data_IF_348238259213
#
_entry.id   IF_348238259213
#
_cell.length_a   1.000
_cell.length_b   1.000
_cell.length_c   1.000
_cell.angle_alpha   90.00
_cell.angle_beta   90.00
_cell.angle_gamma   90.00
#
_symmetry.space_group_name_H-M   'P 1'
#
loop_
_entity.id
_entity.type
_entity.pdbx_description
1 polymer ?
#
# COMPACT_ATOMS: atom_id res chain seq x y z
N UNK A 1 0.85 15.40 31.37
CA UNK A 1 1.88 16.47 30.98
C UNK A 1 1.94 16.20 29.09
N UNK A 2 1.16 16.88 28.75
CA UNK A 2 1.27 16.63 27.35
C UNK A 2 2.18 17.34 26.34
N UNK A 3 3.62 16.46 25.61
CA UNK A 3 4.50 16.93 25.09
C UNK A 3 3.86 17.63 23.78
N UNK A 4 3.90 18.92 23.55
CA UNK A 4 3.47 19.69 22.01
C UNK A 4 5.11 19.73 21.49
N UNK A 5 5.42 18.61 20.72
CA UNK A 5 6.33 19.06 19.74
C UNK A 5 5.96 19.87 18.21
N UNK A 6 6.81 21.01 18.89
CA UNK A 6 6.78 21.71 17.45
C UNK A 6 7.97 21.76 16.34
N UNK A 7 7.14 21.47 15.46
CA UNK A 7 8.04 20.85 14.25
C UNK A 7 8.60 22.33 13.19
N UNK A 8 9.48 22.81 13.46
CA UNK A 8 9.94 24.32 12.90
C UNK A 8 9.59 23.56 11.68
N UNK A 9 8.88 24.33 10.37
CA UNK A 9 9.47 24.40 9.12
C UNK A 9 9.65 25.64 8.47
N UNK A 10 11.15 25.57 8.28
CA UNK A 10 12.18 26.56 7.46
C UNK A 10 11.86 26.90 6.55
N UNK A 11 10.66 27.64 6.17
CA UNK A 11 10.25 28.24 5.09
C UNK A 11 11.77 29.50 3.74
N UNK A 12 12.88 29.07 3.52
CA UNK A 12 13.65 30.27 3.07
C UNK A 12 13.46 30.65 1.73
N UNK A 13 12.68 31.81 1.68
CA UNK A 13 12.24 32.25 0.66
C UNK A 13 13.65 33.10 0.20
N UNK A 14 13.71 32.68 -1.34
CA UNK A 14 14.72 33.41 -1.87
C UNK A 14 14.50 34.63 -2.97
N UNK A 15 14.66 35.38 -2.69
CA UNK A 15 14.09 36.75 -3.84
C UNK A 15 15.03 36.54 -5.07
N UNK A 16 13.69 37.09 -6.03
CA UNK A 16 13.77 37.51 -7.17
C UNK A 16 15.41 37.95 -7.79
N UNK A 17 15.97 37.38 -8.94
CA UNK A 17 16.97 37.60 -10.17
C UNK A 17 15.97 37.13 -11.46
N UNK A 18 15.80 37.99 -12.28
CA UNK A 18 15.46 37.19 -13.55
C UNK A 18 16.06 36.81 -14.21
N UNK A 19 15.58 35.88 -14.94
CA UNK A 19 15.61 35.56 -16.63
C UNK A 19 15.37 33.75 -16.40
N UNK A 20 14.85 33.31 -17.89
CA UNK A 20 14.16 31.99 -18.14
C UNK A 20 13.76 30.89 -17.21
N UNK A 21 12.55 30.87 -17.28
CA UNK A 21 11.18 29.93 -16.30
C UNK A 21 12.21 28.79 -16.82
N UNK A 22 12.61 27.97 -15.81
CA UNK A 22 12.92 26.93 -15.87
C UNK A 22 12.13 26.77 -14.54
N UNK A 23 10.78 26.20 -14.66
CA UNK A 23 10.27 25.62 -13.32
C UNK A 23 10.64 24.42 -12.68
N UNK A 24 12.11 24.37 -11.68
CA UNK A 24 12.53 23.71 -10.43
C UNK A 24 11.39 22.91 -10.38
N UNK A 25 11.52 22.11 -10.09
CA UNK A 25 10.65 21.45 -9.66
C UNK A 25 10.89 21.41 -8.20
N UNK A 26 10.03 21.61 -7.09
CA UNK A 26 10.54 22.36 -5.75
C UNK A 26 10.67 20.70 -5.28
N UNK A 27 11.80 20.74 -4.15
CA UNK A 27 12.50 19.32 -3.90
C UNK A 27 11.71 19.48 -2.64
N UNK A 28 10.86 18.04 -2.67
CA UNK A 28 9.96 17.22 -2.04
C UNK A 28 10.80 16.82 -0.73
N UNK A 29 11.01 17.16 0.20
CA UNK A 29 11.53 16.41 1.52
C UNK A 29 11.14 15.73 1.91
N UNK A 30 11.28 14.09 2.05
CA UNK A 30 10.24 13.46 2.87
C UNK A 30 10.85 13.76 4.42
N UNK A 31 10.03 13.79 5.44
CA UNK A 31 10.47 14.12 6.88
C UNK A 31 11.04 12.53 7.37
N UNK A 32 12.30 12.42 8.20
CA UNK A 32 12.56 11.55 8.83
C UNK A 32 11.58 11.09 9.93
N UNK A 33 11.77 9.85 10.13
CA UNK A 33 11.23 8.98 11.58
C UNK A 33 10.05 8.43 11.35
N UNK A 34 9.34 7.40 12.62
CA UNK A 34 8.35 7.06 12.31
C UNK A 34 6.94 7.88 13.03
N UNK A 35 5.52 7.87 12.52
CA UNK A 35 4.75 8.44 12.82
C UNK A 35 3.74 7.74 13.76
N UNK A 36 3.35 8.22 14.94
CA UNK A 36 2.03 7.56 15.22
C UNK A 36 1.02 8.70 15.37
N UNK A 37 -0.30 7.27 14.40
CA UNK A 37 -1.45 8.46 14.02
C UNK A 37 -2.21 7.59 15.13
N UNK A 38 -3.66 7.40 14.88
CA UNK A 38 -4.54 6.71 15.90
C UNK A 38 -4.79 4.96 15.63
N UNK A 39 -4.05 5.10 14.29
CA UNK A 39 -3.79 3.01 13.90
C UNK A 39 -2.35 3.62 14.07
N UNK A 40 -1.66 2.46 14.56
CA UNK A 40 -0.08 2.36 14.56
C UNK A 40 0.35 1.99 13.15
N UNK A 41 0.87 2.76 12.59
CA UNK A 41 1.40 2.78 11.48
C UNK A 41 3.03 2.82 11.09
N UNK A 42 3.89 1.84 10.90
CA UNK A 42 5.70 1.83 10.24
C UNK A 42 5.24 2.38 9.00
N UNK A 43 6.15 3.73 8.85
CA UNK A 43 6.54 4.34 7.69
C UNK A 43 7.88 4.05 7.53
N UNK A 44 8.66 3.82 5.86
CA UNK A 44 9.05 4.03 5.20
C UNK A 44 9.53 4.49 4.03
N UNK A 45 10.39 5.34 4.03
CA UNK A 45 10.79 6.35 3.25
C UNK A 45 11.99 5.99 1.95
N UNK A 46 11.00 5.77 1.02
CA UNK A 46 11.78 5.05 -0.31
C UNK A 46 12.76 5.62 -1.13
N UNK A 47 13.61 6.05 -1.22
CA UNK A 47 14.66 6.81 -2.01
C UNK A 47 14.18 8.83 -2.37
N UNK A 48 14.44 8.84 -0.64
CA UNK A 48 13.73 9.88 -0.22
C UNK A 48 14.69 11.16 -1.04
N UNK A 49 15.63 10.91 -1.14
CA UNK A 49 16.81 11.97 -1.29
C UNK A 49 16.28 12.42 -2.94
N UNK A 50 15.25 11.42 -3.59
CA UNK A 50 14.68 11.99 -5.31
C UNK A 50 13.92 12.93 -5.62
N UNK A 51 14.11 13.66 -6.36
CA UNK A 51 13.37 14.97 -6.65
C UNK A 51 11.73 14.58 -6.73
N UNK A 52 11.06 15.57 -6.93
CA UNK A 52 9.38 15.11 -6.75
C UNK A 52 8.60 14.61 -5.65
N UNK A 53 7.76 14.61 -5.97
CA UNK A 53 6.27 14.12 -5.40
C UNK A 53 6.46 12.14 -5.08
N UNK A 54 6.67 11.81 -4.01
CA UNK A 54 6.20 10.27 -3.72
C UNK A 54 5.00 9.32 -4.27
N UNK A 55 5.03 8.22 -4.54
CA UNK A 55 4.24 7.71 -4.51
C UNK A 55 3.83 7.09 -3.07
N UNK A 56 2.76 6.94 -3.07
CA UNK A 56 2.28 6.14 -1.65
C UNK A 56 1.65 4.47 -2.03
N UNK A 57 2.54 3.62 -1.39
CA UNK A 57 2.41 2.12 -1.30
C UNK A 57 1.74 2.17 0.58
N UNK A 58 0.56 1.45 0.28
CA UNK A 58 -0.34 1.21 1.72
C UNK A 58 0.21 -0.58 1.45
N UNK A 59 0.63 -0.79 2.46
CA UNK A 59 0.44 -3.02 2.71
C UNK A 59 -0.43 -3.20 4.12
N UNK A 60 -1.15 -4.01 3.42
CA UNK A 60 -2.56 -3.95 4.52
C UNK A 60 -2.12 -5.64 5.05
N UNK A 61 -1.74 -6.33 6.31
CA UNK A 61 -1.13 -7.31 6.87
C UNK A 61 -2.33 -8.30 6.95
N UNK A 62 -2.14 -9.05 6.54
CA UNK A 62 -2.86 -10.70 7.26
C UNK A 62 -3.54 -11.05 8.70
N UNK A 63 -4.10 -12.39 8.78
CA UNK A 63 -4.51 -12.18 10.70
C UNK A 63 -3.34 -12.25 11.45
N UNK A 64 -3.78 -12.20 12.92
CA UNK A 64 -2.90 -11.59 14.06
C UNK A 64 -2.95 -12.74 15.01
N UNK A 65 -3.01 -13.87 14.37
CA UNK A 65 -3.05 -15.09 14.94
C UNK A 65 -1.82 -14.87 16.21
N UNK A 66 -1.80 -15.06 17.15
CA UNK A 66 -1.11 -14.90 18.40
C UNK A 66 0.24 -14.62 19.02
N UNK A 67 0.23 -13.58 18.28
CA UNK A 67 1.38 -12.42 18.37
C UNK A 67 1.06 -11.34 19.03
N UNK A 68 1.84 -10.67 19.89
CA UNK A 68 2.11 -9.35 20.94
C UNK A 68 2.04 -8.30 19.50
N UNK A 69 1.18 -7.31 19.74
CA UNK A 69 0.97 -5.84 18.95
C UNK A 69 1.87 -5.41 18.87
N UNK A 70 3.32 -5.19 19.55
CA UNK A 70 4.63 -4.37 19.53
C UNK A 70 5.20 -5.20 18.33
N UNK A 71 5.06 -6.85 18.03
CA UNK A 71 5.98 -7.36 17.30
C UNK A 71 5.52 -7.05 15.50
N UNK A 72 4.06 -7.07 16.00
CA UNK A 72 3.66 -6.10 14.26
C UNK A 72 4.18 -5.10 14.12
N UNK A 73 4.09 -3.95 14.78
CA UNK A 73 4.72 -2.44 14.52
C UNK A 73 6.43 -2.39 14.43
N UNK A 74 7.34 -3.53 14.95
CA UNK A 74 8.73 -3.45 14.49
C UNK A 74 8.66 -4.62 13.15
N UNK A 75 8.02 -5.65 12.93
CA UNK A 75 8.17 -6.68 12.25
C UNK A 75 6.73 -7.08 11.50
N UNK A 76 6.41 -5.90 10.41
CA UNK A 76 5.11 -6.17 9.70
C UNK A 76 5.34 -7.42 8.62
N UNK A 77 6.25 -7.57 8.08
CA UNK A 77 6.68 -8.87 7.86
C UNK A 77 6.35 -10.15 8.23
N UNK A 78 6.20 -10.70 9.19
CA UNK A 78 6.54 -12.09 9.91
C UNK A 78 5.03 -12.26 10.76
N UNK A 79 4.23 -11.34 9.98
CA UNK A 79 2.79 -12.23 10.16
C UNK A 79 1.98 -12.85 9.49
N UNK A 80 2.72 -12.27 8.16
CA UNK A 80 2.36 -13.57 6.95
C UNK A 80 3.47 -14.37 6.83
N UNK A 81 2.96 -15.99 6.07
CA UNK A 81 3.51 -16.50 5.56
C UNK A 81 4.15 -16.09 3.73
N UNK A 82 3.72 -14.58 4.05
CA UNK A 82 4.16 -13.58 2.87
C UNK A 82 5.25 -12.81 3.00
N UNK A 83 6.14 -13.08 1.87
CA UNK A 83 7.24 -12.01 1.60
C UNK A 83 6.96 -10.96 0.46
N UNK A 84 5.77 -10.64 0.44
CA UNK A 84 5.63 -10.01 -0.78
C UNK A 84 5.73 -8.23 -0.48
N UNK A 85 5.78 -7.90 0.63
CA UNK A 85 6.37 -6.48 1.02
C UNK A 85 7.71 -6.45 0.91
N UNK A 86 8.17 -7.51 1.49
CA UNK A 86 9.61 -7.47 1.02
C UNK A 86 10.37 -7.02 -0.27
N UNK A 87 9.48 -8.11 -0.92
CA UNK A 87 9.72 -7.57 -2.58
C UNK A 87 9.20 -6.77 -3.28
N UNK A 88 8.46 -5.82 -2.58
CA UNK A 88 7.57 -4.56 -3.05
C UNK A 88 8.94 -3.85 -2.98
N UNK A 89 9.19 -3.69 -1.78
CA UNK A 89 9.71 -2.68 -0.99
C UNK A 89 11.53 -2.77 -1.64
N UNK A 90 11.73 -3.94 -1.94
CA UNK A 90 13.21 -3.96 -2.76
C UNK A 90 13.11 -3.75 -4.36
N UNK A 91 11.99 -3.31 -4.95
CA UNK A 91 11.35 -3.35 -6.53
C UNK A 91 11.75 -1.61 -6.25
N UNK A 92 10.81 -1.02 -4.89
CA UNK A 92 10.81 0.27 -4.81
C UNK A 92 12.29 1.19 -5.17
N UNK A 93 13.18 0.22 -4.15
CA UNK A 93 14.72 1.03 -4.12
C UNK A 93 15.26 0.56 -5.25
N UNK A 94 15.51 -0.65 -5.86
CA UNK A 94 15.64 -0.98 -7.13
C UNK A 94 15.42 0.13 -8.54
N UNK A 95 14.40 0.38 -8.72
CA UNK A 95 13.60 1.20 -9.77
C UNK A 95 14.15 2.80 -9.57
N UNK A 96 14.31 2.97 -8.64
CA UNK A 96 14.76 4.37 -7.86
C UNK A 96 13.56 4.92 -7.44
N UNK A 97 11.81 4.47 -7.47
CA UNK A 97 10.88 4.94 -7.41
C UNK A 97 10.96 6.01 -5.59
N UNK A 98 10.95 7.22 -5.70
CA UNK A 98 10.45 7.58 -4.80
C UNK A 98 8.86 7.08 -4.31
N UNK A 99 9.15 6.60 -2.76
CA UNK A 99 7.63 6.23 -2.55
C UNK A 99 7.69 6.48 -1.03
N UNK A 100 6.31 6.57 -0.46
CA UNK A 100 6.10 6.41 1.18
C UNK A 100 5.31 5.14 0.88
N UNK A 101 6.09 4.47 1.83
CA UNK A 101 5.42 2.90 2.78
C UNK A 101 4.51 3.08 3.65
N UNK A 102 3.34 2.55 4.05
CA UNK A 102 2.81 2.18 4.59
C UNK A 102 2.26 1.49 5.41
N UNK A 103 3.10 0.81 6.80
CA UNK A 103 2.79 -0.29 7.11
C UNK A 103 1.86 -0.34 8.30
N UNK A 104 -0.26 0.24 7.93
CA UNK A 104 -0.61 0.28 9.26
C UNK A 104 -1.34 -0.87 10.16
N UNK A 105 -1.20 -0.65 11.29
CA UNK A 105 -1.82 -2.12 11.95
C UNK A 105 -3.21 -2.36 12.50
N UNK A 106 -4.17 -3.21 12.08
CA UNK A 106 -5.57 -2.90 12.32
C UNK A 106 -4.78 -3.70 14.03
N UNK A 107 -5.65 -2.98 14.83
CA UNK A 107 -5.78 -3.41 16.52
C UNK A 107 -7.57 -3.80 16.94
N UNK A 108 -8.19 -4.08 15.42
CA UNK A 108 -9.69 -4.09 16.11
C UNK A 108 -10.37 -5.58 15.96
N UNK A 109 -9.39 -6.34 15.88
CA UNK A 109 -9.87 -7.45 15.77
C UNK A 109 -9.31 -7.80 17.56
N UNK A 110 -10.25 -8.37 18.13
CA UNK A 110 -9.59 -9.95 19.30
C UNK A 110 -8.95 -10.84 18.50
N UNK A 111 -7.79 -11.37 19.32
CA UNK A 111 -6.99 -12.49 18.79
C UNK A 111 -7.92 -13.35 18.65
N UNK A 112 -9.12 -13.57 17.94
CA UNK A 112 -9.71 -15.01 17.87
C UNK A 112 -11.09 -14.28 16.57
N UNK A 113 -10.96 -12.74 16.23
CA UNK A 113 -11.60 -12.66 15.00
C UNK A 113 -11.18 -12.28 14.03
N UNK A 114 -11.07 -12.39 12.75
CA UNK A 114 -10.51 -11.71 11.35
C UNK A 114 -10.82 -10.70 11.60
N UNK A 115 -9.90 -9.99 10.94
CA UNK A 115 -9.05 -8.85 10.68
C UNK A 115 -10.09 -8.22 9.73
N UNK A 116 -11.24 -7.19 9.97
CA UNK A 116 -12.15 -6.37 9.26
C UNK A 116 -11.19 -4.93 8.54
N UNK A 117 -10.39 -5.03 7.97
CA UNK A 117 -9.80 -3.16 7.11
C UNK A 117 -10.79 -2.78 7.01
N UNK A 118 -12.25 -2.44 6.50
CA UNK A 118 -13.15 -1.47 6.80
C UNK A 118 -13.08 -0.58 7.70
N UNK A 119 -12.81 -1.67 9.17
CA UNK A 119 -13.28 -0.85 10.14
C UNK A 119 -12.14 -0.33 10.54
N UNK A 120 -10.90 -0.33 9.78
CA UNK A 120 -9.73 0.50 10.10
C UNK A 120 -9.34 1.70 9.44
N UNK A 121 -10.50 1.80 7.91
CA UNK A 121 -10.40 2.38 6.48
C UNK A 121 -10.40 4.35 6.96
N UNK A 122 -11.31 4.77 7.57
CA UNK A 122 -10.48 6.18 8.02
C UNK A 122 -9.94 5.97 8.92
N UNK A 123 -9.19 5.77 9.87
CA UNK A 123 -8.25 5.79 10.14
C UNK A 123 -6.54 5.87 9.69
N UNK A 124 -6.72 4.95 8.34
CA UNK A 124 -6.08 4.47 7.18
C UNK A 124 -5.87 5.77 6.55
N UNK A 125 -7.01 6.00 5.75
CA UNK A 125 -7.69 7.53 4.83
C UNK A 125 -6.62 8.86 5.37
N UNK A 126 -7.07 9.08 7.16
CA UNK A 126 -6.30 10.32 7.52
C UNK A 126 -4.80 10.28 7.53
N UNK A 127 -4.23 8.76 7.61
CA UNK A 127 -2.74 8.86 7.19
C UNK A 127 -2.41 9.42 5.75
N UNK A 128 -3.36 9.06 5.11
CA UNK A 128 -3.24 9.15 3.57
C UNK A 128 -3.34 10.52 3.59
N UNK A 129 -4.26 11.16 3.52
CA UNK A 129 -4.65 12.51 3.85
C UNK A 129 -3.47 13.47 4.44
N UNK A 130 -3.00 13.26 5.72
CA UNK A 130 -2.17 13.82 6.24
C UNK A 130 -1.16 14.13 5.10
N UNK A 131 -0.12 13.04 4.42
CA UNK A 131 0.70 13.26 3.47
C UNK A 131 0.41 13.73 1.92
N UNK A 132 -1.22 13.78 1.91
CA UNK A 132 -1.63 14.22 0.50
C UNK A 132 -1.56 16.02 1.05
N UNK A 133 -2.26 16.15 2.30
CA UNK A 133 -2.18 17.88 2.40
C UNK A 133 -0.82 18.16 2.32
N UNK A 134 0.44 17.67 2.93
CA UNK A 134 1.67 18.41 3.13
C UNK A 134 2.13 18.12 1.93
N UNK A 135 1.77 17.69 1.13
CA UNK A 135 2.12 17.67 -0.61
C UNK A 135 3.55 16.94 -0.67
N UNK A 136 3.94 15.81 0.07
CA UNK A 136 4.32 15.32 0.02
C UNK A 136 4.22 13.74 -0.74
N UNK A 137 3.08 13.55 -1.44
CA UNK A 137 2.85 12.63 -2.72
C UNK A 137 2.14 13.05 -3.65
N UNK A 138 2.03 12.19 -4.61
CA UNK A 138 1.34 12.08 -5.84
C UNK A 138 -0.45 11.38 -5.50
N UNK A 139 -1.28 12.08 -5.08
CA UNK A 139 -2.30 12.12 -5.07
C UNK A 139 -3.15 11.09 -6.10
N UNK A 140 -2.22 11.22 -7.60
CA UNK A 140 -2.91 10.17 -8.55
C UNK A 140 -2.20 8.81 -8.24
N UNK A 141 -1.36 8.82 -7.68
CA UNK A 141 -0.35 7.27 -7.78
C UNK A 141 -0.57 6.64 -5.96
N UNK A 142 -1.57 6.72 -5.53
CA UNK A 142 -1.60 5.82 -4.39
C UNK A 142 -2.35 4.08 -5.01
N UNK A 143 -1.27 3.38 -3.61
CA UNK A 143 -1.73 2.26 -4.08
C UNK A 143 -1.74 1.15 -3.17
N UNK A 144 -2.64 -0.07 -3.19
CA UNK A 144 -2.94 -0.62 -1.58
C UNK A 144 -3.05 -2.11 -2.37
N UNK A 145 -1.75 -2.82 -1.42
CA UNK A 145 -1.83 -4.12 -1.35
C UNK A 145 -2.01 -5.17 -0.09
N UNK A 146 -1.64 -6.49 -0.22
CA UNK A 146 -2.37 -7.39 1.49
C UNK A 146 -2.50 -8.18 1.04
N UNK A 147 -2.07 -9.62 1.45
CA UNK A 147 -2.41 -10.98 2.33
C UNK A 147 -3.08 -11.03 2.71
N UNK A 148 -3.90 -12.10 2.80
CA UNK A 148 -4.98 -13.27 3.95
C UNK A 148 -5.95 -11.60 3.97
N UNK A 149 -6.30 -12.07 5.15
CA UNK A 149 -7.09 -10.48 5.40
C UNK A 149 -7.00 -9.77 5.01
N UNK A 150 -5.43 -8.88 4.83
CA UNK A 150 -4.97 -8.18 4.27
C UNK A 150 -5.04 -7.99 2.80
N UNK A 151 -5.41 -9.32 2.44
CA UNK A 151 -5.72 -9.13 0.86
C UNK A 151 -7.01 -9.30 0.30
N UNK A 152 -8.22 -9.45 1.31
CA UNK A 152 -9.56 -9.24 1.23
C UNK A 152 -9.51 -7.27 1.67
N UNK A 153 -8.83 -6.89 2.56
CA UNK A 153 -8.63 -5.67 3.03
C UNK A 153 -8.21 -4.62 1.59
N UNK A 154 -7.07 -5.40 1.15
CA UNK A 154 -6.93 -4.70 -0.40
C UNK A 154 -7.97 -4.26 -1.75
N UNK A 155 -8.63 -5.69 -1.54
CA UNK A 155 -10.20 -5.45 -2.76
C UNK A 155 -10.87 -4.30 -2.38
N UNK A 156 -11.34 -4.67 -0.79
CA UNK A 156 -12.67 -3.80 -0.22
C UNK A 156 -11.93 -2.51 -0.49
N UNK A 157 -10.34 -1.94 -0.34
CA UNK A 157 -10.27 -0.37 -0.45
C UNK A 157 -10.67 -0.28 -1.89
N UNK A 158 -10.05 -1.28 -2.53
CA UNK A 158 -10.05 -0.63 -4.74
C UNK A 158 -12.00 -0.93 -4.82
N UNK A 159 -12.40 -1.67 -4.02
CA UNK A 159 -14.13 -1.07 -4.31
C UNK A 159 -14.76 -0.01 -3.97
N UNK A 160 -14.26 0.02 -2.55
CA UNK A 160 -15.19 1.42 -1.80
C UNK A 160 -14.07 2.58 -2.07
N UNK A 161 -13.69 2.54 -2.33
CA UNK A 161 -12.77 3.81 -2.46
C UNK A 161 -12.18 4.14 -3.99
N UNK A 162 -12.58 4.00 -5.09
CA UNK A 162 -11.90 3.68 -6.42
C UNK A 162 -10.87 4.84 -6.70
N UNK A 163 -11.63 5.87 -6.04
CA UNK A 163 -11.11 7.66 -5.95
C UNK A 163 -9.89 7.96 -5.07
N UNK A 164 -9.75 6.66 -4.39
CA UNK A 164 -8.64 6.85 -3.52
C UNK A 164 -7.37 6.42 -3.84
N UNK A 165 -7.78 5.38 -4.69
CA UNK A 165 -6.45 3.83 -5.23
C UNK A 165 -6.32 4.11 -6.85
N UNK A 166 -5.42 4.18 -7.65
CA UNK A 166 -4.35 3.62 -8.83
C UNK A 166 -5.12 1.75 -8.90
N UNK A 167 -4.49 1.25 -8.16
CA UNK A 167 -4.89 0.29 -8.34
C UNK A 167 -4.54 -0.93 -7.01
N UNK A 168 -5.00 -2.13 -7.19
CA UNK A 168 -4.37 -3.04 -5.83
C UNK A 168 -3.50 -4.29 -6.48
N UNK A 169 -3.06 -5.36 -5.68
CA UNK A 169 -2.58 -6.45 -5.64
C UNK A 169 -3.58 -7.06 -4.09
N UNK A 170 -4.05 -7.91 -4.87
CA UNK A 170 -4.39 -9.07 -3.42
C UNK A 170 -4.62 -10.13 -3.69
N UNK A 171 -3.53 -10.87 -2.36
CA UNK A 171 -3.39 -12.21 -2.70
C UNK A 171 -3.65 -12.94 -1.29
N UNK A 172 -3.57 -14.28 -1.53
CA UNK A 172 -4.45 -15.35 -0.37
C UNK A 172 -5.43 -15.04 -0.23
N UNK A 173 -6.46 -14.53 -0.92
CA UNK A 173 -7.91 -14.50 -0.42
C UNK A 173 -8.54 -15.10 -1.87
N UNK A 174 -9.98 -15.38 -1.14
CA UNK A 174 -10.83 -15.79 -2.35
C UNK A 174 -11.87 -14.59 -2.53
N UNK A 175 -13.12 -14.85 -3.34
CA UNK A 175 -13.99 -13.79 -3.57
C UNK A 175 -13.81 -13.24 -4.40
N UNK A 176 -13.33 -12.86 -5.66
CA UNK A 176 -12.77 -11.86 -7.21
C UNK A 176 -14.78 -11.09 -6.90
N UNK A 177 -14.89 -10.32 -7.33
CA UNK A 177 -15.67 -9.28 -7.22
C UNK A 177 -15.59 -8.11 -8.16
N UNK A 178 -16.65 -7.34 -8.42
CA UNK A 178 -16.83 -6.25 -9.50
C UNK A 178 -15.93 -5.08 -9.42
N UNK A 179 -14.88 -4.58 -9.40
CA UNK A 179 -14.00 -3.24 -9.09
C UNK A 179 -14.06 -2.34 -10.35
N UNK A 180 -13.50 -0.66 -10.23
CA UNK A 180 -13.50 -0.03 -11.16
C UNK A 180 -12.32 0.34 -11.30
N UNK A 181 -10.85 -0.39 -10.81
CA UNK A 181 -9.78 0.10 -10.87
C UNK A 181 -9.32 -1.43 -11.37
N UNK A 182 -7.74 -0.95 -11.72
CA UNK A 182 -6.77 -2.27 -11.81
C UNK A 182 -7.14 -3.02 -10.76
N UNK A 183 -7.48 -4.45 -10.55
CA UNK A 183 -7.00 -5.38 -9.52
C UNK A 183 -5.90 -6.97 -10.25
N UNK A 184 -4.58 -6.82 -9.77
CA UNK A 184 -4.11 -8.04 -9.76
C UNK A 184 -3.81 -8.88 -8.26
N UNK A 185 -4.89 -10.25 -9.01
CA UNK A 185 -5.25 -11.03 -7.72
C UNK A 185 -4.59 -11.97 -7.82
N UNK A 186 -3.85 -12.65 -6.88
CA UNK A 186 -3.10 -13.86 -6.56
C UNK A 186 -3.87 -15.29 -5.58
N UNK A 187 -3.81 -16.05 -5.96
CA UNK A 187 -4.55 -17.21 -5.14
C UNK A 187 -4.46 -18.70 -5.29
N UNK A 188 -3.64 -19.40 -3.74
CA UNK A 188 -3.16 -20.62 -3.84
C UNK A 188 -3.96 -21.52 -4.08
N UNK A 189 -3.39 -22.93 -3.50
CA UNK A 189 -4.25 -24.02 -3.41
C UNK A 189 -5.24 -23.94 -1.95
N UNK A 190 -4.72 -22.87 -0.87
CA UNK A 190 -5.42 -23.01 0.13
C UNK A 190 -7.07 -21.81 0.18
N UNK A 191 -7.07 -21.17 -1.10
CA UNK A 191 -8.41 -20.55 -1.39
C UNK A 191 -8.75 -21.18 -2.24
N UNK A 192 -8.09 -21.74 -3.63
CA UNK A 192 -8.83 -22.44 -4.40
C UNK A 192 -8.77 -21.59 -5.77
N UNK A 193 -9.16 -22.51 -6.76
CA UNK A 193 -9.12 -21.92 -8.10
C UNK A 193 -10.47 -20.44 -8.41
N UNK A 194 -9.97 -19.55 -9.07
CA UNK A 194 -11.06 -18.74 -9.01
C UNK A 194 -10.97 -18.21 -10.01
N UNK A 195 -10.84 -19.05 -11.28
CA UNK A 195 -10.62 -18.54 -12.34
C UNK A 195 -11.63 -18.40 -13.54
N UNK A 196 -13.02 -19.27 -13.34
CA UNK A 196 -14.05 -19.37 -13.64
C UNK A 196 -14.84 -17.59 -13.66
N UNK A 197 -14.51 -17.61 -12.04
CA UNK A 197 -15.20 -16.18 -11.73
C UNK A 197 -14.32 -15.38 -12.06
N UNK A 198 -13.18 -15.12 -12.23
CA UNK A 198 -12.37 -13.80 -12.74
C UNK A 198 -12.87 -13.51 -14.00
N UNK A 199 -12.76 -14.78 -15.09
CA UNK A 199 -13.42 -14.67 -16.13
C UNK A 199 -14.08 -14.35 -16.66
N UNK A 200 -15.38 -14.78 -15.95
CA UNK A 200 -16.72 -13.91 -15.81
C UNK A 200 -16.85 -12.06 -15.69
N UNK A 201 -15.96 -11.97 -14.74
CA UNK A 201 -15.73 -10.55 -14.45
C UNK A 201 -14.86 -9.62 -15.37
N UNK A 202 -14.00 -10.38 -16.46
CA UNK A 202 -13.03 -9.56 -17.23
C UNK A 202 -14.22 -9.82 -18.56
N UNK A 203 -15.05 -10.69 -18.53
CA UNK A 203 -16.20 -10.47 -20.20
C UNK A 203 -16.85 -9.12 -19.84
N UNK A 204 -17.28 -8.80 -18.22
CA UNK A 204 -17.79 -7.37 -17.97
C UNK A 204 -17.46 -6.14 -17.95
N UNK A 205 -15.85 -6.70 -18.72
CA UNK A 205 -15.03 -5.58 -18.59
C UNK A 205 -14.27 -4.88 -17.70
N UNK A 206 -14.39 -5.70 -16.28
CA UNK A 206 -13.33 -5.42 -15.27
C UNK A 206 -12.11 -5.89 -15.25
N UNK A 207 -10.77 -4.69 -14.85
CA UNK A 207 -9.30 -4.72 -15.27
C UNK A 207 -8.99 -6.00 -14.08
N UNK A 208 -9.13 -7.19 -14.22
CA UNK A 208 -8.82 -7.98 -13.01
C UNK A 208 -7.43 -8.80 -13.83
N UNK A 209 -5.81 -8.65 -13.37
CA UNK A 209 -5.33 -9.73 -13.77
C UNK A 209 -5.23 -10.71 -12.35
N UNK A 210 -5.51 -12.12 -13.14
CA UNK A 210 -5.50 -13.32 -12.41
C UNK A 210 -4.31 -14.23 -12.15
N UNK A 211 -3.50 -14.95 -11.30
CA UNK A 211 -2.98 -16.18 -11.39
C UNK A 211 -3.62 -17.06 -10.19
N UNK A 212 -3.29 -18.25 -10.63
CA UNK A 212 -3.65 -19.33 -9.62
C UNK A 212 -2.48 -19.90 -9.54
N UNK A 213 -2.11 -20.05 -8.77
CA UNK A 213 -0.60 -20.71 -7.80
C UNK A 213 -0.75 -22.19 -7.02
N UNK A 214 -1.32 -23.10 -8.00
CA UNK A 214 -1.66 -24.27 -7.43
C UNK A 214 -0.61 -25.14 -6.76
N UNK A 215 0.36 -24.91 -6.90
CA UNK A 215 1.44 -25.36 -5.96
C UNK A 215 2.01 -24.76 -4.86
N UNK A 216 1.48 -23.61 -4.62
CA UNK A 216 1.68 -22.65 -3.37
C UNK A 216 0.70 -22.69 -2.19
N UNK A 217 1.68 -22.71 -1.09
CA UNK A 217 0.66 -22.54 0.22
C UNK A 217 0.20 -21.59 0.62
N UNK A 218 -0.83 -20.85 1.47
CA UNK A 218 -1.46 -19.71 1.62
C UNK A 218 0.17 -18.35 1.97
N UNK A 219 -0.09 -17.61 1.67
CA UNK A 219 1.14 -16.84 1.46
C UNK A 219 2.18 -17.12 0.38
N UNK A 220 2.33 -18.59 -0.34
CA UNK A 220 3.35 -17.63 -1.11
C UNK A 220 2.80 -17.78 -2.63
N UNK A 221 2.13 -17.03 -2.66
CA UNK A 221 1.44 -16.52 -4.08
C UNK A 221 2.50 -15.07 -3.82
N UNK A 222 3.22 -14.54 -3.17
CA UNK A 222 3.86 -13.36 -2.72
C UNK A 222 5.24 -13.44 -4.17
N UNK A 223 5.58 -15.17 -4.68
CA UNK A 223 6.46 -14.77 -5.76
C UNK A 223 6.32 -13.94 -7.04
N UNK A 224 4.72 -13.93 -7.45
CA UNK A 224 3.68 -13.05 -8.02
C UNK A 224 4.27 -11.58 -8.20
N UNK A 225 5.01 -11.28 -7.20
CA UNK A 225 5.71 -10.01 -7.20
C UNK A 225 6.77 -9.88 -8.22
N UNK A 226 6.70 -9.52 -8.98
CA UNK A 226 7.64 -10.16 -9.86
C UNK A 226 8.47 -8.74 -10.55
N UNK A 227 9.78 -8.01 -10.57
CA UNK A 227 9.69 -6.43 -10.93
C UNK A 227 8.81 -6.61 -12.19
N UNK A 228 8.66 -7.18 -13.38
CA UNK A 228 8.00 -6.61 -14.56
C UNK A 228 6.44 -6.41 -14.19
N UNK A 229 5.69 -7.40 -12.90
CA UNK A 229 4.24 -6.83 -12.70
C UNK A 229 4.37 -5.62 -11.93
N UNK A 230 5.42 -5.51 -10.79
CA UNK A 230 5.34 -4.36 -9.77
C UNK A 230 5.56 -2.74 -11.09
N UNK A 231 6.45 -3.11 -12.24
CA UNK A 231 6.25 -2.07 -13.16
C UNK A 231 5.29 -1.19 -13.91
N UNK A 232 4.60 -2.73 -14.08
CA UNK A 232 3.10 -2.48 -14.58
C UNK A 232 2.28 -1.67 -13.53
N UNK A 233 2.13 -2.22 -12.46
CA UNK A 233 1.66 -2.30 -10.88
C UNK A 233 1.55 -0.83 -10.99
N UNK A 234 2.89 -0.32 -10.51
CA UNK A 234 3.07 1.17 -10.11
C UNK A 234 2.74 2.11 -11.46
N UNK A 235 2.75 1.55 -12.82
CA UNK A 235 2.46 2.36 -13.94
C UNK A 235 1.38 2.94 -13.94
N UNK A 236 0.52 2.42 -12.89
CA UNK A 236 -1.06 2.78 -13.15
C UNK A 236 -1.04 4.17 -12.30
N UNK A 237 -2.16 5.47 -12.88
CA UNK A 237 -2.78 6.15 -12.38
C UNK A 237 -4.19 6.57 -12.24
N UNK A 238 -4.73 7.22 -11.62
CA UNK A 238 -6.32 7.87 -11.32
C UNK A 238 -6.51 8.40 -12.53
#
# INVERSE_FOLDING_TARGET
MRYLYLVAVALLLVACGNNKCNKKQSEVILPEGEFTYNVPCKVVYVNADKPGKAILWLWLHGGVHDRPKHDMFYHPNHFDCCDADEYILQYLKESGTKAVALFPVCYKANLAETIKWTDCYNDVKHIIDDYANKGLIDTTRIYVTGSSDGGRGAWDYAEMHPDVFAAAISMSCSSPRPVSIPVYFFSTASEGDCTARVDELVEQGINIKYKYCPDQKHGGDAIECTPELLKEFFSHTK
#
